data_IF_334082418747
#
_entry.id   IF_334082418747
#
_cell.length_a   1.000
_cell.length_b   1.000
_cell.length_c   1.000
_cell.angle_alpha   90.00
_cell.angle_beta   90.00
_cell.angle_gamma   90.00
#
_symmetry.space_group_name_H-M   'P 1'
#
loop_
_entity.id
_entity.type
_entity.pdbx_description
1 polymer ?
#
# COMPACT_ATOMS: atom_id res chain seq x y z
N UNK A 1 -16.43 7.26 14.98
CA UNK A 1 -15.17 7.58 14.68
C UNK A 1 -14.82 7.23 13.14
N UNK A 2 -14.79 8.83 12.23
CA UNK A 2 -14.88 8.55 11.03
C UNK A 2 -13.44 7.88 10.80
N UNK A 3 -13.51 7.20 9.44
CA UNK A 3 -12.24 5.94 9.11
C UNK A 3 -11.20 7.43 9.05
N UNK A 4 -9.98 7.38 9.82
CA UNK A 4 -9.07 8.37 9.93
C UNK A 4 -8.08 8.19 8.61
N UNK A 5 -8.26 6.94 7.87
CA UNK A 5 -7.30 6.93 7.07
C UNK A 5 -7.71 6.06 5.88
N UNK A 6 -7.69 6.71 4.36
CA UNK A 6 -7.81 6.36 3.18
C UNK A 6 -6.81 5.72 2.18
N UNK A 7 -7.57 3.83 1.74
CA UNK A 7 -6.22 3.63 0.87
C UNK A 7 -6.81 4.35 -0.44
N UNK A 8 -5.45 4.61 -1.26
CA UNK A 8 -5.41 5.36 -2.39
C UNK A 8 -4.80 4.58 -3.91
N UNK A 9 -4.72 4.06 -4.92
CA UNK A 9 -4.32 3.45 -5.68
C UNK A 9 -4.11 4.25 -6.87
N UNK A 10 -3.17 4.93 -7.42
CA UNK A 10 -2.77 5.46 -8.66
C UNK A 10 -2.00 4.32 -9.65
N UNK A 11 -3.04 4.99 -10.90
CA UNK A 11 -2.67 3.37 -12.44
C UNK A 11 -1.35 4.06 -12.23
N UNK A 12 -0.40 2.48 -12.60
CA UNK A 12 1.12 2.71 -13.10
C UNK A 12 1.01 3.37 -14.62
N UNK A 13 2.26 3.34 -14.71
CA UNK A 13 3.10 4.45 -16.34
C UNK A 13 2.86 3.32 -16.58
N UNK A 14 3.21 3.70 -18.20
CA UNK A 14 3.69 2.58 -19.19
C UNK A 14 4.38 1.88 -19.20
N UNK A 15 5.31 2.09 -18.28
CA UNK A 15 6.90 1.12 -17.89
C UNK A 15 6.56 0.18 -17.07
N UNK A 16 5.45 0.42 -15.93
CA UNK A 16 5.29 -1.01 -14.91
C UNK A 16 3.32 -0.36 -14.63
N UNK A 17 2.67 -1.59 -15.07
CA UNK A 17 1.24 -1.05 -14.59
C UNK A 17 1.23 -1.61 -13.30
N UNK A 18 1.83 -2.01 -12.42
CA UNK A 18 1.87 -1.91 -11.23
C UNK A 18 1.60 -0.84 -10.46
N UNK A 19 0.47 -0.65 -9.95
CA UNK A 19 0.32 0.97 -9.67
C UNK A 19 0.86 1.43 -8.37
N UNK A 20 0.83 3.20 -7.92
CA UNK A 20 1.24 3.24 -6.65
C UNK A 20 0.13 3.30 -5.54
N UNK A 21 0.20 2.59 -4.53
CA UNK A 21 -0.64 2.45 -3.46
C UNK A 21 0.03 3.51 -2.55
N UNK A 22 -1.17 4.47 -1.95
CA UNK A 22 -0.54 5.12 -0.93
C UNK A 22 -1.83 5.06 0.13
N UNK A 23 -1.43 6.18 1.11
CA UNK A 23 -2.35 6.26 2.32
C UNK A 23 -2.64 7.75 2.80
N UNK A 24 -3.64 8.18 2.63
CA UNK A 24 -3.99 9.82 3.02
C UNK A 24 -4.61 9.60 4.55
N UNK A 25 -4.16 10.46 5.03
CA UNK A 25 -5.25 10.82 6.26
C UNK A 25 -5.79 11.83 6.42
N UNK A 26 -7.10 11.58 6.53
CA UNK A 26 -8.43 12.62 6.41
C UNK A 26 -8.49 13.72 7.22
N UNK A 27 -7.89 13.62 8.20
CA UNK A 27 -7.70 14.90 9.42
C UNK A 27 -6.76 15.62 9.13
N UNK A 28 -5.45 15.30 8.43
CA UNK A 28 -4.18 16.07 8.12
C UNK A 28 -4.44 16.15 6.89
N UNK A 29 -4.32 15.57 5.99
CA UNK A 29 -4.37 16.32 4.55
C UNK A 29 -3.38 15.53 4.05
N UNK A 30 -2.50 15.06 5.10
CA UNK A 30 -1.21 13.66 4.48
C UNK A 30 -1.19 13.07 4.24
N UNK A 31 -0.23 12.73 2.99
CA UNK A 31 -0.44 11.42 2.36
C UNK A 31 0.93 10.43 2.39
N UNK A 32 1.03 9.03 2.02
CA UNK A 32 2.28 8.45 2.32
C UNK A 32 2.21 7.41 1.35
N UNK A 33 3.78 7.28 0.46
CA UNK A 33 3.12 6.04 -0.47
C UNK A 33 4.02 4.88 0.45
N UNK A 34 3.19 3.79 0.08
CA UNK A 34 3.77 2.68 0.53
C UNK A 34 4.84 1.60 -0.65
N UNK A 35 5.79 1.50 0.38
CA UNK A 35 6.88 0.88 -0.51
C UNK A 35 6.61 -0.51 -0.43
N UNK A 36 6.68 -1.14 -2.06
CA UNK A 36 7.02 -2.51 -2.07
C UNK A 36 8.48 -2.80 -1.83
N UNK A 37 8.26 -4.63 -1.79
CA UNK A 37 9.34 -4.82 -1.52
C UNK A 37 9.87 -4.96 -3.31
N UNK A 38 11.67 -5.55 -3.31
CA UNK A 38 11.99 -6.17 -3.97
C UNK A 38 11.62 -6.93 -5.98
N UNK A 39 10.21 -7.31 -4.54
CA UNK A 39 9.31 -8.27 -6.04
C UNK A 39 8.07 -7.70 -6.32
N UNK A 40 8.33 -6.09 -7.10
CA UNK A 40 7.26 -5.95 -8.09
C UNK A 40 7.28 -6.77 -9.66
N UNK A 41 5.62 -7.49 -9.84
CA UNK A 41 5.68 -7.91 -11.05
C UNK A 41 5.59 -7.38 -11.86
N UNK A 42 5.06 -5.81 -12.08
CA UNK A 42 4.98 -4.93 -12.78
C UNK A 42 3.62 -5.02 -14.18
N UNK A 43 2.52 -6.47 -13.47
CA UNK A 43 1.70 -6.65 -13.91
C UNK A 43 0.74 -7.57 -12.93
N UNK A 44 0.76 -7.42 -11.89
CA UNK A 44 0.71 -8.44 -10.80
C UNK A 44 -0.87 -7.99 -10.04
N UNK A 45 -1.75 -8.62 -10.25
CA UNK A 45 -2.96 -7.97 -9.57
C UNK A 45 -2.85 -7.72 -7.46
N UNK A 46 -2.44 -6.91 -7.63
CA UNK A 46 -1.99 -6.38 -6.11
C UNK A 46 -3.34 -5.66 -5.37
N UNK A 47 -3.35 -6.23 -4.20
CA UNK A 47 -4.14 -5.53 -3.44
C UNK A 47 -3.63 -5.10 -2.38
N UNK A 48 -4.27 -4.07 -1.24
CA UNK A 48 -3.74 -3.19 -0.75
C UNK A 48 -4.46 -3.15 0.52
N UNK A 49 -4.10 -3.35 2.38
CA UNK A 49 -5.03 -3.80 3.24
C UNK A 49 -4.28 -3.04 4.46
N UNK A 50 -5.19 -2.36 5.22
CA UNK A 50 -4.76 -2.06 6.31
C UNK A 50 -4.27 -3.40 7.54
N UNK A 51 -3.54 -3.42 8.23
CA UNK A 51 -2.59 -4.26 9.01
C UNK A 51 -2.00 -3.72 10.34
N UNK A 52 -2.33 -3.98 11.72
CA UNK A 52 -1.28 -4.43 12.42
C UNK A 52 0.02 -5.16 12.08
N UNK A 53 0.77 -4.19 12.68
CA UNK A 53 2.24 -4.53 12.33
C UNK A 53 2.57 -5.30 13.83
N UNK A 54 3.65 -5.95 13.18
CA UNK A 54 4.48 -6.78 14.86
C UNK A 54 4.84 -6.13 16.01
N UNK A 55 5.21 -4.38 15.83
CA UNK A 55 5.25 -3.95 16.53
C UNK A 55 4.05 -2.98 17.18
N UNK A 56 2.78 -3.34 16.78
CA UNK A 56 1.54 -3.12 17.30
C UNK A 56 1.05 -1.78 16.56
N UNK A 57 1.99 -1.40 15.70
CA UNK A 57 1.81 -0.08 15.00
C UNK A 57 0.68 -0.45 13.35
N UNK A 58 -0.14 0.64 13.47
CA UNK A 58 -0.99 0.27 11.97
C UNK A 58 0.06 0.55 10.59
N UNK A 59 0.02 -0.47 9.78
CA UNK A 59 0.93 -0.70 8.33
C UNK A 59 -0.29 -0.83 7.34
N UNK A 60 0.59 -0.93 6.27
CA UNK A 60 -0.57 -1.37 4.82
C UNK A 60 0.13 -2.57 4.33
N UNK A 61 -0.52 -3.44 4.14
CA UNK A 61 0.27 -4.98 3.02
C UNK A 61 0.03 -4.44 1.87
N UNK A 62 1.01 -4.81 0.80
CA UNK A 62 0.57 -4.78 -0.36
C UNK A 62 0.72 -6.87 -0.93
N UNK A 63 -0.52 -7.45 -1.48
CA UNK A 63 0.01 -8.69 -1.59
C UNK A 63 -0.39 -8.68 -3.14
N UNK A 64 0.33 -9.50 -4.05
CA UNK A 64 0.49 -9.96 -5.36
C UNK A 64 -0.34 -11.36 -5.80
N UNK A 65 -1.53 -11.28 -5.80
CA UNK A 65 -3.11 -12.53 -6.34
C UNK A 65 -1.76 -13.21 -7.12
N UNK A 66 -0.95 -12.67 -8.39
CA UNK A 66 -0.61 -13.38 -9.47
C UNK A 66 0.50 -14.63 -9.05
N UNK A 67 1.25 -13.89 -7.83
CA UNK A 67 2.32 -14.69 -7.78
C UNK A 67 2.28 -15.23 -6.25
N UNK A 68 0.98 -14.66 -5.76
CA UNK A 68 0.80 -15.36 -4.30
C UNK A 68 1.41 -15.03 -3.07
N UNK A 69 2.46 -13.81 -3.25
CA UNK A 69 3.23 -12.82 -2.50
C UNK A 69 2.69 -11.70 -1.77
N UNK A 70 3.51 -11.89 -1.05
CA UNK A 70 3.56 -10.27 0.23
C UNK A 70 4.77 -9.18 -0.42
N UNK A 71 4.15 -8.49 -1.28
CA UNK A 71 5.37 -7.23 -2.29
C UNK A 71 5.45 -6.28 -1.60
N UNK A 72 4.77 -6.00 0.04
CA UNK A 72 4.78 -4.68 0.03
C UNK A 72 4.48 -4.81 1.52
N UNK A 73 4.97 -4.17 2.29
CA UNK A 73 4.84 -3.98 3.73
C UNK A 73 5.31 -2.70 4.69
N UNK A 74 4.68 -2.00 4.76
CA UNK A 74 4.95 -0.44 5.35
C UNK A 74 4.23 0.09 6.48
N UNK A 75 4.81 0.71 7.40
CA UNK A 75 4.67 1.34 8.63
C UNK A 75 3.75 2.59 8.01
N UNK A 76 2.03 3.13 8.79
CA UNK A 76 1.75 4.80 8.25
C UNK A 76 2.65 5.35 9.60
N UNK A 77 3.27 6.67 9.31
CA UNK A 77 4.29 7.70 9.56
C UNK A 77 3.73 8.70 9.86
N UNK A 78 2.37 8.95 8.82
CA UNK A 78 1.91 10.34 8.51
C UNK A 78 0.90 10.59 9.53
#
# INVERSE_FOLDING_TARGET
KDMQYGLVHAMGGTACWDGFYGVINFYTGKAQTIKYNDNQSCEGDIKASFVTLKNGKLGVKLYDNTIHEVVGLDQIKI
#
